data_IF_910047823284
#
_entry.id   IF_910047823284
#
_cell.length_a   1.000
_cell.length_b   1.000
_cell.length_c   1.000
_cell.angle_alpha   90.00
_cell.angle_beta   90.00
_cell.angle_gamma   90.00
#
_symmetry.space_group_name_H-M   'P 1'
#
loop_
_entity.id
_entity.type
_entity.pdbx_description
1 polymer ?
#
# COMPACT_ATOMS: atom_id res chain seq x y z
N UNK A 1 4.18 -9.62 -29.74
CA UNK A 1 4.69 -8.28 -28.76
C UNK A 1 4.48 -8.53 -27.48
N UNK A 2 5.71 -8.32 -26.79
CA UNK A 2 6.20 -8.39 -25.21
C UNK A 2 5.42 -6.75 -24.83
N UNK A 3 4.51 -6.96 -24.06
CA UNK A 3 4.02 -5.97 -23.02
C UNK A 3 4.30 -6.46 -21.70
N UNK A 4 5.37 -5.37 -21.40
CA UNK A 4 6.00 -5.39 -19.93
C UNK A 4 4.40 -4.93 -18.82
N UNK A 5 3.60 -5.94 -17.99
CA UNK A 5 3.24 -5.42 -17.45
C UNK A 5 3.78 -4.47 -16.01
N UNK A 6 3.52 -2.80 -15.92
CA UNK A 6 4.77 -2.24 -15.07
C UNK A 6 3.49 -2.31 -13.94
N UNK A 7 4.27 -2.89 -13.24
CA UNK A 7 3.75 -2.71 -11.22
C UNK A 7 4.28 -1.33 -10.95
N UNK A 8 2.79 -0.45 -10.27
CA UNK A 8 3.05 0.34 -10.01
C UNK A 8 4.44 1.55 -10.32
N UNK A 9 3.93 2.62 -10.71
CA UNK A 9 5.22 3.65 -10.35
C UNK A 9 4.76 4.36 -8.83
N UNK A 10 5.78 4.14 -8.07
CA UNK A 10 5.30 4.21 -6.85
C UNK A 10 5.90 6.09 -6.74
N UNK A 11 5.05 6.83 -7.28
CA UNK A 11 5.30 8.77 -7.05
C UNK A 11 5.51 8.73 -5.34
N UNK A 12 6.41 8.92 -4.83
CA UNK A 12 6.13 9.62 -3.49
C UNK A 12 5.88 11.01 -4.00
N UNK A 13 5.50 11.93 -3.81
CA UNK A 13 5.35 13.22 -4.24
C UNK A 13 5.44 14.07 -2.65
N UNK A 14 6.56 14.65 -2.11
CA UNK A 14 6.51 15.70 -0.88
C UNK A 14 5.45 16.85 -1.10
N UNK A 15 4.28 16.69 -0.84
CA UNK A 15 3.21 17.63 -0.83
C UNK A 15 2.72 18.49 0.07
N UNK A 16 3.70 18.31 1.26
CA UNK A 16 3.56 19.15 2.97
C UNK A 16 4.81 19.53 3.23
N UNK A 17 5.47 20.77 3.08
CA UNK A 17 6.51 21.03 3.77
C UNK A 17 6.13 21.22 5.27
N UNK A 18 6.99 20.27 5.84
CA UNK A 18 7.50 20.90 7.35
C UNK A 18 7.69 19.09 8.40
N UNK A 19 8.80 18.83 8.73
CA UNK A 19 9.87 20.11 9.13
C UNK A 19 11.16 18.90 9.38
N UNK A 20 12.52 19.49 8.95
CA UNK A 20 13.88 18.58 8.98
C UNK A 20 14.15 18.96 10.30
N UNK A 21 15.17 18.52 11.12
CA UNK A 21 15.94 18.74 11.96
C UNK A 21 17.29 19.13 11.34
N UNK A 22 17.79 20.24 11.18
CA UNK A 22 18.79 20.96 11.09
C UNK A 22 20.20 20.86 11.38
N UNK A 23 21.13 19.64 11.55
CA UNK A 23 22.36 19.56 12.08
C UNK A 23 23.17 20.96 11.18
N UNK A 24 23.72 21.65 12.25
CA UNK A 24 24.46 22.90 11.53
C UNK A 24 25.35 22.11 10.51
N UNK A 25 25.37 22.51 9.43
CA UNK A 25 26.33 21.77 7.85
C UNK A 25 25.28 21.10 7.39
N UNK A 26 23.76 21.26 7.16
CA UNK A 26 23.83 21.55 5.85
C UNK A 26 23.15 20.29 4.46
N UNK A 27 23.53 18.90 5.00
CA UNK A 27 22.72 17.53 4.75
C UNK A 27 21.76 16.46 5.32
N UNK A 28 20.50 16.89 4.49
CA UNK A 28 19.45 16.39 5.05
C UNK A 28 19.61 14.52 4.43
N UNK A 29 20.02 13.71 5.28
CA UNK A 29 20.11 12.02 4.70
C UNK A 29 18.81 11.68 5.61
N UNK A 30 17.97 12.01 5.19
CA UNK A 30 16.52 10.88 5.31
C UNK A 30 17.31 9.28 4.64
N UNK A 31 17.83 8.65 5.45
CA UNK A 31 17.95 7.62 5.48
C UNK A 31 17.05 6.69 5.00
N UNK A 32 16.58 6.00 3.54
CA UNK A 32 15.72 5.59 3.04
C UNK A 32 15.55 3.99 3.33
N UNK A 33 16.41 3.53 4.57
CA UNK A 33 15.56 2.86 5.23
C UNK A 33 14.88 2.86 6.39
N UNK A 34 14.85 3.85 7.14
CA UNK A 34 13.91 4.30 8.09
C UNK A 34 12.53 5.12 7.60
N UNK A 35 11.97 5.57 6.77
CA UNK A 35 10.85 5.73 6.01
C UNK A 35 10.55 4.82 4.95
N UNK A 36 10.16 4.10 4.61
CA UNK A 36 9.77 2.94 3.55
C UNK A 36 8.13 3.15 3.06
N UNK A 37 7.27 3.37 2.09
CA UNK A 37 6.45 3.07 0.82
C UNK A 37 6.75 1.64 0.53
N UNK A 38 6.25 0.44 0.76
CA UNK A 38 6.06 -0.70 0.38
C UNK A 38 5.00 -1.30 -0.51
N UNK A 39 4.87 -2.22 -0.91
CA UNK A 39 3.45 -2.94 -1.93
C UNK A 39 4.11 -4.41 -2.00
N UNK A 40 3.55 -4.89 -1.68
CA UNK A 40 3.71 -6.78 -1.91
C UNK A 40 2.54 -7.72 -2.29
N UNK A 41 2.67 -8.13 -3.07
CA UNK A 41 1.70 -9.30 -3.10
C UNK A 41 1.73 -11.07 -2.15
N UNK A 42 0.73 -11.35 -2.07
CA UNK A 42 0.56 -12.11 -1.28
C UNK A 42 -0.69 -13.26 -1.15
N UNK A 43 -0.03 -14.76 -1.10
CA UNK A 43 -1.12 -16.19 -1.64
C UNK A 43 -0.36 -17.06 -0.25
N UNK A 44 -1.69 -17.31 -0.11
CA UNK A 44 -1.64 -18.30 1.03
C UNK A 44 -0.92 -17.84 2.10
N UNK A 45 -0.60 -16.74 2.32
CA UNK A 45 0.28 -16.25 3.54
C UNK A 45 1.69 -16.39 3.22
N UNK A 46 2.51 -16.50 1.97
CA UNK A 46 3.81 -16.06 0.93
C UNK A 46 3.31 -15.13 0.50
N UNK A 47 4.82 -14.10 0.81
CA UNK A 47 4.80 -13.24 -0.01
C UNK A 47 5.82 -13.38 -1.02
N UNK A 48 4.97 -13.03 -2.38
CA UNK A 48 5.37 -13.13 -4.19
C UNK A 48 6.26 -12.50 -4.48
N UNK A 49 6.08 -11.16 -4.30
CA UNK A 49 6.63 -10.45 -5.08
C UNK A 49 6.43 -9.07 -3.76
N UNK A 50 7.96 -8.09 -4.45
CA UNK A 50 7.47 -6.76 -3.14
C UNK A 50 8.47 -5.22 -4.09
N UNK A 51 7.67 -4.27 -3.52
CA UNK A 51 8.73 -3.43 -4.05
C UNK A 51 8.63 -1.88 -2.96
N UNK A 52 9.59 -1.76 -2.52
CA UNK A 52 10.99 -1.71 -2.87
C UNK A 52 11.55 -3.88 -2.54
N UNK A 53 12.41 -4.14 -3.31
CA UNK A 53 12.69 -5.73 -3.57
C UNK A 53 13.31 -5.81 -1.96
N UNK A 54 12.51 -7.07 -1.49
CA UNK A 54 12.90 -7.21 -0.13
C UNK A 54 13.24 -8.49 -0.48
N UNK A 55 14.88 -9.20 0.11
CA UNK A 55 14.83 -10.56 0.43
C UNK A 55 14.23 -11.62 1.23
N UNK A 56 13.55 -11.13 1.73
CA UNK A 56 12.46 -11.97 2.58
C UNK A 56 11.48 -12.49 1.86
N UNK A 57 11.34 -11.64 0.70
CA UNK A 57 9.92 -11.28 -0.19
C UNK A 57 10.41 -12.68 -1.29
N UNK A 58 10.37 -13.98 -1.73
CA UNK A 58 10.50 -14.67 -2.71
C UNK A 58 11.66 -14.09 -3.57
N UNK A 59 13.21 -14.03 -2.81
CA UNK A 59 14.33 -13.89 -3.12
C UNK A 59 14.47 -12.37 -3.79
N UNK A 60 13.92 -11.29 -3.11
CA UNK A 60 14.11 -10.42 -3.96
C UNK A 60 12.99 -9.90 -5.34
N UNK A 61 11.91 -11.03 -5.61
CA UNK A 61 11.19 -10.61 -6.98
C UNK A 61 10.61 -9.44 -6.51
N UNK A 62 10.06 -8.46 -7.52
CA UNK A 62 9.58 -7.35 -8.10
C UNK A 62 8.56 -7.79 -8.62
N UNK A 63 8.20 -8.85 -9.67
CA UNK A 63 7.30 -9.11 -10.45
C UNK A 63 6.85 -10.88 -9.81
N UNK A 64 5.69 -11.17 -10.17
CA UNK A 64 4.52 -12.08 -9.76
C UNK A 64 3.90 -12.64 -10.95
N UNK A 65 4.32 -13.79 -11.82
CA UNK A 65 3.05 -14.35 -12.73
C UNK A 65 2.24 -15.20 -12.11
N UNK A 66 0.82 -15.26 -12.32
CA UNK A 66 -0.33 -16.37 -11.37
C UNK A 66 -1.09 -16.27 -12.46
N UNK A 67 -1.82 -17.83 -12.34
CA UNK A 67 -3.02 -18.39 -13.27
C UNK A 67 -4.22 -17.21 -12.85
N UNK A 68 -4.70 -17.43 -14.28
CA UNK A 68 -6.36 -16.54 -13.90
C UNK A 68 -6.89 -17.33 -13.14
N UNK A 69 -8.18 -16.81 -11.91
CA UNK A 69 -8.92 -17.09 -10.85
C UNK A 69 -8.10 -17.24 -9.59
N UNK A 70 -6.66 -17.03 -9.76
CA UNK A 70 -5.73 -16.80 -8.21
C UNK A 70 -6.16 -15.81 -7.55
N UNK A 71 -6.64 -16.01 -6.14
CA UNK A 71 -7.11 -15.25 -4.86
C UNK A 71 -5.46 -14.39 -4.50
N UNK A 72 -5.25 -13.50 -4.50
CA UNK A 72 -4.23 -12.36 -4.01
C UNK A 72 -4.60 -11.53 -2.59
N UNK A 73 -3.69 -11.13 -1.75
CA UNK A 73 -3.70 -10.10 -1.45
C UNK A 73 -2.59 -8.93 -1.70
N UNK A 74 -2.71 -7.88 -1.94
CA UNK A 74 -1.86 -6.59 -1.87
C UNK A 74 -2.00 -5.70 -0.25
N UNK A 75 -1.01 -5.85 0.14
CA UNK A 75 -0.30 -5.92 1.01
C UNK A 75 0.58 -4.06 0.82
N UNK A 76 0.02 -2.94 1.24
CA UNK A 76 0.54 -1.46 0.79
C UNK A 76 1.04 -1.17 2.70
N UNK A 77 2.06 -0.79 2.81
CA UNK A 77 2.32 0.02 4.18
C UNK A 77 3.59 0.79 4.18
N UNK A 78 3.36 1.94 5.17
CA UNK A 78 3.87 2.80 5.46
C UNK A 78 5.19 2.69 6.93
N UNK A 79 6.32 2.28 7.09
CA UNK A 79 6.65 1.52 7.72
C UNK A 79 7.58 3.50 7.80
N UNK A 80 7.49 4.10 9.40
CA UNK A 80 8.15 4.69 10.00
C UNK A 80 8.85 4.45 11.18
N UNK A 81 10.47 4.01 10.80
CA UNK A 81 11.21 3.36 11.65
C UNK A 81 11.84 4.61 12.19
N UNK A 82 11.81 6.07 12.28
CA UNK A 82 12.60 7.20 12.40
C UNK A 82 11.95 7.66 13.84
N UNK A 83 12.51 8.08 14.72
CA UNK A 83 12.37 8.61 15.62
C UNK A 83 10.65 10.28 15.82
N UNK A 84 10.63 10.35 14.42
CA UNK A 84 9.56 11.42 14.22
C UNK A 84 8.28 11.30 13.76
N UNK A 85 7.39 11.47 14.10
CA UNK A 85 5.99 11.48 13.14
C UNK A 85 6.14 12.06 11.85
N UNK A 86 4.98 11.72 11.36
CA UNK A 86 5.16 11.87 9.84
C UNK A 86 3.25 12.52 9.95
N UNK A 87 3.26 13.15 9.45
CA UNK A 87 1.84 13.81 9.04
C UNK A 87 1.71 14.00 7.44
N UNK A 88 0.52 14.39 7.09
CA UNK A 88 -0.27 14.29 5.62
C UNK A 88 -0.02 13.47 4.67
N UNK A 89 0.07 11.80 5.09
CA UNK A 89 0.55 10.99 4.32
C UNK A 89 -0.48 10.83 3.28
N UNK A 90 -0.01 11.03 1.93
CA UNK A 90 -1.11 10.18 1.24
C UNK A 90 -0.15 9.50 0.12
N UNK A 91 -1.01 8.52 -0.70
CA UNK A 91 -0.61 7.06 -1.41
C UNK A 91 -1.73 6.98 -2.21
N UNK A 92 -1.48 6.56 -3.25
CA UNK A 92 -2.57 6.24 -4.62
C UNK A 92 -2.02 4.52 -5.32
N UNK A 93 -2.61 3.64 -5.09
CA UNK A 93 -2.32 2.38 -5.89
C UNK A 93 -3.32 2.23 -7.32
N UNK A 94 -2.93 2.36 -8.46
CA UNK A 94 -3.86 1.98 -9.51
C UNK A 94 -3.70 0.60 -9.49
N UNK A 95 -5.08 0.16 -9.99
CA UNK A 95 -5.09 -1.40 -9.80
C UNK A 95 -5.79 -2.21 -11.68
N UNK A 96 -5.18 -2.09 -11.93
CA UNK A 96 -5.76 -2.77 -13.45
C UNK A 96 -6.62 -3.93 -13.26
N UNK A 97 -7.75 -3.52 -13.82
CA UNK A 97 -8.80 -3.95 -13.86
C UNK A 97 -9.21 -5.27 -15.35
N UNK A 98 -8.42 -4.77 -15.89
CA UNK A 98 -8.84 -5.26 -17.41
C UNK A 98 -8.88 -6.57 -17.48
N UNK A 99 -10.30 -7.12 -18.12
CA UNK A 99 -9.83 -8.03 -18.16
C UNK A 99 -9.64 -8.74 -19.76
N UNK A 100 -8.94 -9.64 -19.68
CA UNK A 100 -8.06 -10.85 -21.27
C UNK A 100 -6.79 -11.18 -20.56
N UNK A 101 -6.02 -11.66 -21.63
CA UNK A 101 -5.18 -12.73 -21.72
C UNK A 101 -3.92 -11.76 -20.99
N UNK A 102 -3.71 -10.49 -21.13
CA UNK A 102 -2.67 -9.85 -20.59
C UNK A 102 -3.09 -9.55 -18.87
N UNK A 103 -4.40 -9.90 -18.83
CA UNK A 103 -5.47 -9.25 -17.75
C UNK A 103 -4.63 -8.30 -16.22
N UNK A 104 -5.77 -8.03 -16.02
CA UNK A 104 -5.55 -7.32 -14.85
C UNK A 104 -6.06 -8.02 -13.59
N UNK A 105 -6.25 -7.21 -12.62
CA UNK A 105 -7.10 -7.58 -11.06
C UNK A 105 -8.25 -7.45 -10.98
N UNK A 106 -9.45 -7.82 -10.40
CA UNK A 106 -10.80 -7.72 -10.10
C UNK A 106 -10.62 -7.65 -8.29
N UNK A 107 -10.81 -6.36 -7.68
CA UNK A 107 -10.66 -6.20 -6.42
C UNK A 107 -12.18 -7.11 -5.75
N UNK A 108 -11.70 -7.21 -4.78
CA UNK A 108 -12.89 -8.65 -3.34
C UNK A 108 -13.72 -7.19 -2.95
N UNK A 109 -14.74 -6.78 -3.18
CA UNK A 109 -15.34 -5.77 -2.49
C UNK A 109 -15.20 -6.20 -0.62
N UNK A 110 -15.66 -5.33 -0.34
CA UNK A 110 -15.50 -5.47 1.79
C UNK A 110 -14.50 -6.05 1.75
N UNK A 111 -12.80 -6.11 1.23
CA UNK A 111 -11.86 -6.92 1.66
C UNK A 111 -10.85 -6.03 2.49
N UNK A 112 -11.17 -4.92 2.06
CA UNK A 112 -9.82 -3.77 3.04
C UNK A 112 -10.34 -3.57 4.18
N UNK A 113 -8.83 -4.01 4.86
CA UNK A 113 -8.66 -3.62 6.41
C UNK A 113 -7.17 -2.52 6.35
N UNK A 114 -7.20 -2.58 7.59
CA UNK A 114 -5.44 -1.39 8.32
C UNK A 114 -5.12 -2.13 9.60
N UNK A 115 -4.28 -1.92 9.97
CA UNK A 115 -3.68 -1.94 11.14
C UNK A 115 -2.69 -0.21 11.32
N UNK A 116 -2.43 -0.44 11.99
CA UNK A 116 -1.44 0.64 13.10
C UNK A 116 -0.55 0.06 14.27
N UNK A 117 -0.71 -0.81 14.56
CA UNK A 117 -0.40 -1.82 15.81
C UNK A 117 1.32 -1.91 15.54
N UNK A 118 1.50 -2.17 14.76
CA UNK A 118 3.07 -2.51 14.62
C UNK A 118 3.73 -1.66 14.49
N UNK A 119 5.03 -1.90 15.42
CA UNK A 119 6.38 -1.04 15.37
C UNK A 119 6.96 -1.03 13.48
N UNK A 120 7.39 0.39 13.47
CA UNK A 120 8.51 0.90 12.61
C UNK A 120 9.02 -0.38 12.22
N UNK A 121 10.03 -1.31 13.10
CA UNK A 121 10.90 -2.28 12.47
C UNK A 121 10.89 -3.78 12.28
N UNK A 122 9.00 -3.59 12.17
CA UNK A 122 8.21 -4.87 12.16
C UNK A 122 8.60 -5.65 10.34
N UNK A 123 8.68 -7.17 11.00
CA UNK A 123 8.96 -7.60 9.96
C UNK A 123 7.62 -7.92 9.10
N UNK A 124 7.73 -7.58 7.20
CA UNK A 124 6.83 -7.76 6.52
C UNK A 124 6.05 -9.02 6.92
N UNK A 125 6.00 -10.38 7.55
CA UNK A 125 5.33 -11.16 7.95
C UNK A 125 4.37 -10.61 8.68
N UNK A 126 4.85 -10.16 10.07
CA UNK A 126 4.32 -9.54 10.99
C UNK A 126 3.18 -8.60 10.86
N UNK A 127 3.88 -7.59 9.80
CA UNK A 127 3.13 -6.88 9.14
C UNK A 127 1.64 -7.28 8.69
N UNK A 128 1.75 -8.05 7.61
CA UNK A 128 0.99 -9.22 6.55
C UNK A 128 -0.23 -9.71 7.66
N UNK A 129 0.40 -10.82 8.69
CA UNK A 129 -0.62 -11.22 9.90
C UNK A 129 -1.31 -10.25 10.47
N UNK A 130 -0.93 -8.78 11.16
CA UNK A 130 -1.20 -8.43 11.88
C UNK A 130 -2.48 -7.22 10.63
N UNK A 131 -2.12 -6.93 9.78
CA UNK A 131 -3.45 -6.18 9.36
C UNK A 131 -4.64 -7.39 8.55
N UNK A 132 -3.98 -8.28 8.38
CA UNK A 132 -5.23 -9.33 7.53
C UNK A 132 -6.24 -9.44 9.35
N UNK A 133 -5.92 -9.53 10.42
CA UNK A 133 -6.10 -9.69 11.46
C UNK A 133 -6.83 -8.80 11.91
N UNK A 134 -6.77 -7.07 11.21
CA UNK A 134 -6.92 -6.28 11.39
C UNK A 134 -8.28 -5.54 11.51
N UNK A 135 -8.48 -4.04 11.43
CA UNK A 135 -10.10 -3.41 11.21
C UNK A 135 -10.34 -3.65 9.96
N UNK A 136 -11.60 -4.05 9.64
CA UNK A 136 -12.63 -3.43 8.38
C UNK A 136 -12.69 -2.47 8.20
N UNK A 137 -12.23 -1.91 6.79
CA UNK A 137 -12.73 -0.39 6.06
C UNK A 137 -14.11 -0.80 5.45
N UNK A 138 -14.73 0.33 4.95
CA UNK A 138 -15.27 0.59 3.98
C UNK A 138 -14.61 0.77 2.63
N UNK A 139 -15.23 -0.38 1.51
CA UNK A 139 -14.73 0.20 0.39
C UNK A 139 -14.76 1.27 -0.63
N UNK A 140 -16.00 1.74 -0.17
CA UNK A 140 -16.71 2.63 -0.85
C UNK A 140 -16.06 4.02 -1.22
N UNK A 141 -15.59 4.80 -2.01
CA UNK A 141 -15.27 6.38 -1.80
C UNK A 141 -16.47 6.68 -0.86
N UNK A 142 -15.54 8.26 -0.30
CA UNK A 142 -16.28 8.57 0.60
C UNK A 142 -18.09 8.66 1.49
N UNK A 143 -17.49 6.96 1.93
CA UNK A 143 -18.40 6.09 3.24
C UNK A 143 -18.19 6.68 4.70
N UNK A 144 -17.91 8.28 4.67
CA UNK A 144 -17.83 8.76 5.58
C UNK A 144 -16.84 8.67 6.64
N UNK A 145 -17.60 9.76 7.67
CA UNK A 145 -15.94 10.09 9.43
C UNK A 145 -16.02 8.29 9.41
N UNK A 146 -15.05 7.36 9.17
CA UNK A 146 -14.38 6.69 9.94
C UNK A 146 -13.35 5.69 9.21
N UNK A 147 -12.59 6.05 7.93
CA UNK A 147 -11.96 5.18 7.05
C UNK A 147 -10.61 5.56 6.73
N UNK A 148 -9.78 4.86 6.78
CA UNK A 148 -8.41 5.29 6.15
C UNK A 148 -8.05 5.20 5.07
N UNK A 149 -9.06 4.08 4.09
CA UNK A 149 -8.80 4.06 2.78
C UNK A 149 -9.78 3.77 2.28
N UNK A 150 -10.06 3.68 1.19
CA UNK A 150 -11.03 3.24 0.20
C UNK A 150 -10.36 2.78 -1.12
N UNK A 151 -11.33 1.92 -1.94
CA UNK A 151 -11.33 1.97 -3.34
C UNK A 151 -12.52 2.11 -4.32
N UNK A 152 -11.66 2.68 -5.06
CA UNK A 152 -12.45 2.90 -6.43
C UNK A 152 -12.87 1.98 -6.45
N UNK A 153 -13.80 0.69 -7.44
CA UNK A 153 -13.88 -0.04 -8.80
C UNK A 153 -14.75 0.58 -9.18
N UNK A 154 -14.65 0.93 -10.26
CA UNK A 154 -15.38 0.89 -11.78
C UNK A 154 -15.58 0.30 -12.77
N UNK A 155 -15.75 -1.12 -12.04
CA UNK A 155 -16.44 -2.46 -12.80
C UNK A 155 -16.00 -2.69 -14.56
N UNK A 156 -14.89 -2.37 -13.99
CA UNK A 156 -13.95 -2.70 -15.50
C UNK A 156 -14.71 -1.79 -17.00
N UNK A 157 -15.43 -0.53 -16.94
CA UNK A 157 -15.21 0.48 -17.56
C UNK A 157 -13.42 1.05 -17.94
N UNK A 158 -12.65 0.16 -18.32
CA UNK A 158 -11.48 0.95 -19.05
C UNK A 158 -10.75 1.80 -18.31
N UNK A 159 -11.49 1.96 -17.07
CA UNK A 159 -10.58 2.99 -15.96
C UNK A 159 -10.04 2.38 -15.18
N UNK A 160 -8.73 2.23 -14.86
CA UNK A 160 -8.19 1.65 -13.67
C UNK A 160 -8.36 2.24 -12.46
N UNK A 161 -9.20 1.05 -11.52
CA UNK A 161 -9.57 1.06 -10.52
C UNK A 161 -8.29 1.70 -9.48
N UNK A 162 -8.77 2.45 -8.22
CA UNK A 162 -7.96 3.54 -7.31
C UNK A 162 -7.91 3.29 -5.93
N UNK A 163 -7.05 2.61 -5.49
CA UNK A 163 -7.14 2.60 -4.05
C UNK A 163 -6.69 3.99 -3.60
N UNK A 164 -7.35 4.32 -2.37
CA UNK A 164 -6.52 5.75 -2.32
C UNK A 164 -6.08 6.31 -0.97
N UNK A 165 -5.43 6.24 -0.02
CA UNK A 165 -5.27 6.59 1.08
C UNK A 165 -5.07 7.71 1.19
N UNK A 166 -5.79 8.79 2.27
CA UNK A 166 -4.92 9.81 2.81
C UNK A 166 -5.60 11.42 1.51
N UNK A 167 -6.66 10.62 0.85
CA UNK A 167 -6.41 11.45 -0.44
C UNK A 167 -8.39 11.77 -0.64
N UNK A 168 -9.49 11.37 0.21
CA UNK A 168 -10.61 11.53 0.00
C UNK A 168 -11.10 12.38 1.05
N UNK A 169 -12.03 13.57 0.62
CA UNK A 169 -13.02 13.94 1.22
C UNK A 169 -13.64 13.75 2.41
N UNK A 170 -13.79 13.62 3.55
CA UNK A 170 -14.78 12.94 4.18
C UNK A 170 -14.03 11.41 4.92
N UNK A 171 -13.09 11.00 4.30
CA UNK A 171 -12.43 9.86 4.96
C UNK A 171 -11.39 10.34 6.22
N UNK A 172 -11.93 9.65 7.40
CA UNK A 172 -11.11 10.45 8.86
C UNK A 172 -9.76 10.77 8.73
N UNK A 173 -8.89 10.12 7.74
CA UNK A 173 -7.41 10.72 7.44
C UNK A 173 -7.85 11.33 6.27
N UNK A 174 -8.39 12.09 5.48
CA UNK A 174 -7.80 12.82 4.99
C UNK A 174 -6.51 13.85 4.95
N UNK A 175 -6.18 13.65 6.22
CA UNK A 175 -4.47 13.09 6.43
C UNK A 175 -3.94 12.25 7.13
N UNK A 176 -3.40 11.21 6.55
CA UNK A 176 -2.47 10.32 7.09
C UNK A 176 -1.45 10.71 8.40
N UNK A 177 -1.54 10.06 9.67
CA UNK A 177 -0.27 10.45 10.20
C UNK A 177 -0.02 9.16 10.78
N UNK A 178 1.49 8.79 10.82
CA UNK A 178 1.95 7.78 11.06
C UNK A 178 2.94 8.37 12.16
N UNK A 179 3.16 7.39 13.20
CA UNK A 179 3.53 7.97 14.58
C UNK A 179 5.33 7.38 14.21
N UNK A 180 5.61 8.00 15.37
CA UNK A 180 7.09 7.60 15.30
C UNK A 180 7.40 6.07 15.33
N UNK A 181 8.15 5.68 15.18
CA UNK A 181 8.32 3.89 15.57
C UNK A 181 7.18 3.38 15.10
N UNK A 182 6.26 3.89 14.49
CA UNK A 182 5.15 2.76 14.08
C UNK A 182 5.08 2.93 12.70
N UNK A 183 3.89 1.65 12.05
CA UNK A 183 4.26 1.25 10.51
C UNK A 183 2.30 1.04 10.62
N UNK A 184 1.73 1.98 9.10
CA UNK A 184 0.40 1.74 8.83
C UNK A 184 0.24 1.11 7.58
N UNK A 185 -0.25 -0.24 7.95
CA UNK A 185 -0.65 -1.05 6.82
C UNK A 185 -2.23 -0.96 6.47
N UNK A 186 -1.93 -1.66 4.82
CA UNK A 186 -3.33 -1.80 4.62
C UNK A 186 -3.64 -2.83 4.00
N UNK A 187 -4.34 -3.80 3.95
CA UNK A 187 -4.72 -4.64 2.65
C UNK A 187 -5.84 -4.94 2.29
N UNK A 188 -6.02 -5.42 1.38
CA UNK A 188 -7.06 -6.33 0.46
C UNK A 188 -7.03 -7.30 -0.55
N UNK A 189 -8.08 -7.91 -0.54
CA UNK A 189 -8.09 -8.51 -1.28
C UNK A 189 -8.20 -8.47 -3.17
N UNK A 190 -7.96 -9.69 -3.92
CA UNK A 190 -8.46 -9.72 -5.25
C UNK A 190 -7.92 -10.73 -5.89
N UNK A 191 -8.59 -10.89 -7.36
CA UNK A 191 -8.84 -12.15 -8.14
C UNK A 191 -7.97 -11.70 -9.37
N UNK A 192 -6.82 -12.44 -9.92
CA UNK A 192 -6.59 -12.51 -11.27
C UNK A 192 -7.36 -12.54 -12.63
N UNK A 193 -7.53 -12.04 -12.99
CA UNK A 193 -8.84 -12.06 -14.49
C UNK A 193 -8.13 -12.78 -15.29
#
# INVERSE_FOLDING_TARGET
MSGVANAALNQASNVGGGGVTLTNSGTVEVLASALQLVKQVWIGGTCMASIPADAACNGSAITVTVPSGTALKFMIFVKNNTAIAISDVRFQDAIDDTAGAAGGFTPTAASLKYDMSQNGSATAANIYTAVIAGTAETDAVDAGAGNYASILNTGGTAALDNLTVGAVPGQVNATLNVNANTTFAIVFDAVKN
#
